data_IF_050172997757
#
_entry.id   IF_050172997757
#
_cell.length_a   1.000
_cell.length_b   1.000
_cell.length_c   1.000
_cell.angle_alpha   90.00
_cell.angle_beta   90.00
_cell.angle_gamma   90.00
#
_symmetry.space_group_name_H-M   'P 1'
#
loop_
_entity.id
_entity.type
_entity.pdbx_description
1 polymer ?
#
# COMPACT_ATOMS: atom_id res chain seq x y z
N UNK A 1 -8.43 -22.28 57.78
CA UNK A 1 -8.51 -21.28 58.18
C UNK A 1 -7.34 -20.63 58.49
N UNK A 2 -7.11 -19.05 58.10
CA UNK A 2 -5.93 -18.69 59.06
C UNK A 2 -4.85 -18.63 59.29
N UNK A 3 -3.66 -17.89 58.13
CA UNK A 3 -2.67 -17.51 58.95
C UNK A 3 -1.16 -17.82 57.82
N UNK A 4 -1.11 -17.48 56.72
CA UNK A 4 -0.02 -16.72 56.13
C UNK A 4 0.10 -15.38 55.38
N UNK A 5 -1.00 -14.38 55.88
CA UNK A 5 -0.83 -13.57 55.15
C UNK A 5 -0.29 -12.21 56.07
N UNK A 6 1.24 -12.61 56.61
CA UNK A 6 1.83 -11.48 57.33
C UNK A 6 3.43 -11.37 57.14
N UNK A 7 3.56 -12.15 56.24
CA UNK A 7 5.02 -11.98 55.72
C UNK A 7 5.73 -11.31 54.52
N UNK A 8 4.44 -10.27 53.99
CA UNK A 8 4.96 -9.50 52.91
C UNK A 8 5.07 -8.54 52.83
N UNK A 9 4.36 -7.68 53.99
CA UNK A 9 4.39 -6.26 54.59
C UNK A 9 5.67 -5.98 54.95
N UNK A 10 6.75 -6.40 55.22
CA UNK A 10 8.35 -6.29 55.96
C UNK A 10 9.22 -6.23 55.08
N UNK A 11 8.80 -6.16 53.55
CA UNK A 11 9.80 -5.89 52.41
C UNK A 11 9.59 -4.59 51.69
N UNK A 12 9.30 -3.69 52.83
CA UNK A 12 9.30 -1.92 52.38
C UNK A 12 10.31 -1.26 52.75
N UNK A 13 11.43 -1.94 53.30
CA UNK A 13 12.56 -1.00 53.93
C UNK A 13 13.98 -1.08 53.60
N UNK A 14 14.35 -1.64 52.20
CA UNK A 14 15.66 -1.87 51.39
C UNK A 14 15.51 -1.39 50.37
N UNK A 15 15.40 0.08 50.37
CA UNK A 15 15.90 0.74 48.91
C UNK A 15 17.27 0.97 49.41
N UNK A 16 18.27 0.50 48.25
CA UNK A 16 19.45 1.59 47.91
C UNK A 16 19.47 1.37 46.14
N UNK A 17 19.52 2.23 45.66
CA UNK A 17 19.63 2.93 44.05
C UNK A 17 19.02 2.14 42.97
N UNK A 18 18.63 3.26 42.78
CA UNK A 18 17.77 3.32 41.29
C UNK A 18 18.65 3.42 40.42
N UNK A 19 18.74 1.83 40.19
CA UNK A 19 19.82 1.49 38.76
C UNK A 19 18.82 0.59 38.08
N UNK A 20 17.70 1.18 37.73
CA UNK A 20 16.50 0.85 36.85
C UNK A 20 17.70 0.74 35.13
N UNK A 21 18.28 -0.33 35.05
CA UNK A 21 18.91 -0.94 33.58
C UNK A 21 17.15 -0.61 32.67
N UNK A 22 17.17 0.13 32.05
CA UNK A 22 16.25 0.56 31.09
C UNK A 22 15.93 -0.83 30.49
N UNK A 23 15.52 -2.11 30.32
CA UNK A 23 15.78 -2.68 28.99
C UNK A 23 14.87 -1.99 28.24
N UNK A 24 15.35 -1.86 27.31
CA UNK A 24 14.77 -0.45 26.23
C UNK A 24 14.02 -1.72 25.39
N UNK A 25 12.39 -1.29 25.61
CA UNK A 25 11.34 -1.67 24.84
C UNK A 25 12.32 -1.94 23.24
N UNK A 26 11.74 -3.30 22.64
CA UNK A 26 12.42 -3.75 21.73
C UNK A 26 11.42 -3.15 20.78
N UNK A 27 11.33 -2.73 19.28
CA UNK A 27 11.03 -2.20 17.90
C UNK A 27 9.88 -3.30 18.21
N UNK A 28 10.05 -4.97 17.90
CA UNK A 28 9.86 -5.89 17.38
C UNK A 28 8.55 -6.22 18.71
N UNK A 29 8.70 -5.91 19.41
CA UNK A 29 7.63 -5.95 21.15
C UNK A 29 6.70 -5.31 20.47
N UNK A 30 6.93 -3.93 20.56
CA UNK A 30 6.09 -2.80 20.11
C UNK A 30 5.05 -3.21 18.79
N UNK A 31 5.96 -3.30 18.01
CA UNK A 31 5.02 -4.14 16.56
C UNK A 31 4.01 -5.37 16.39
N UNK A 32 4.45 -6.37 17.47
CA UNK A 32 3.82 -7.56 17.84
C UNK A 32 2.57 -7.42 18.62
N UNK A 33 2.33 -6.24 19.34
CA UNK A 33 1.67 -6.31 20.70
C UNK A 33 0.53 -5.49 19.74
N UNK A 34 1.12 -4.08 19.29
CA UNK A 34 0.02 -2.81 18.14
C UNK A 34 -0.13 -2.99 16.21
N UNK A 35 1.21 -3.77 16.02
CA UNK A 35 1.11 -3.56 14.70
C UNK A 35 1.02 -4.66 13.93
N UNK A 36 0.41 -5.71 14.81
CA UNK A 36 -0.06 -7.50 14.13
C UNK A 36 -0.52 -7.29 12.56
N UNK A 37 -1.40 -6.36 12.32
CA UNK A 37 -2.44 -6.68 11.31
C UNK A 37 -1.58 -5.31 9.87
N UNK A 38 -0.65 -4.78 10.59
CA UNK A 38 -0.01 -3.84 9.50
C UNK A 38 0.77 -4.33 8.32
N UNK A 39 1.20 -5.43 8.43
CA UNK A 39 1.90 -6.22 7.39
C UNK A 39 1.07 -6.74 6.07
N UNK A 40 -0.79 -7.34 6.62
CA UNK A 40 -1.40 -8.01 5.79
C UNK A 40 -2.24 -6.56 5.36
N UNK A 41 -2.60 -5.02 5.73
CA UNK A 41 -2.54 -4.61 5.18
C UNK A 41 -1.85 -3.55 4.13
N UNK A 42 -0.83 -3.88 4.21
CA UNK A 42 0.13 -3.59 3.41
C UNK A 42 0.18 -4.45 2.21
N UNK A 43 0.26 -5.76 2.37
CA UNK A 43 -0.27 -6.60 1.01
C UNK A 43 -2.03 -6.60 0.41
N UNK A 44 -2.72 -6.05 0.81
CA UNK A 44 -3.65 -5.52 0.12
C UNK A 44 -3.71 -4.54 -0.51
N UNK A 45 -3.08 -3.55 -0.50
CA UNK A 45 -2.52 -2.11 -0.98
C UNK A 45 -1.57 -2.45 -2.12
N UNK A 46 -1.04 -3.45 -2.06
CA UNK A 46 0.10 -3.96 -3.01
C UNK A 46 -1.04 -4.59 -4.13
N UNK A 47 -1.99 -5.66 -3.68
CA UNK A 47 -2.71 -6.42 -4.45
C UNK A 47 -3.76 -5.47 -5.64
N UNK A 48 -4.10 -4.32 -4.54
CA UNK A 48 -5.09 -3.26 -5.41
C UNK A 48 -3.88 -2.40 -6.48
N UNK A 49 -2.90 -2.38 -6.12
CA UNK A 49 -2.15 -1.72 -6.76
C UNK A 49 -1.73 -2.90 -8.18
N UNK A 50 -1.59 -3.78 -7.97
CA UNK A 50 -1.11 -4.97 -9.57
C UNK A 50 -2.79 -4.97 -10.06
N UNK A 51 -3.97 -4.83 -9.07
CA UNK A 51 -5.08 -4.49 -10.04
C UNK A 51 -5.19 -3.87 -11.03
N UNK A 52 -4.83 -2.20 -10.99
CA UNK A 52 -4.89 -1.43 -11.52
C UNK A 52 -4.67 -1.51 -13.39
N UNK A 53 -4.36 -1.82 -13.68
CA UNK A 53 -3.60 -2.38 -15.27
C UNK A 53 -5.24 -2.95 -15.63
N UNK A 54 -5.73 -3.70 -15.51
CA UNK A 54 -6.63 -4.78 -15.75
C UNK A 54 -7.83 -4.07 -15.31
N UNK A 55 -8.07 -2.81 -14.62
CA UNK A 55 -9.26 -1.21 -14.21
C UNK A 55 -9.00 -0.68 -14.95
N UNK A 56 -7.63 -0.30 -15.45
CA UNK A 56 -7.53 1.01 -16.05
C UNK A 56 -7.28 0.81 -17.54
N UNK A 57 -7.52 -0.14 -18.33
CA UNK A 57 -6.31 -0.50 -19.02
C UNK A 57 -7.47 -1.36 -20.24
N UNK A 58 -9.13 -1.69 -19.99
CA UNK A 58 -9.68 -2.33 -20.45
C UNK A 58 -9.66 -2.41 -21.58
N UNK A 59 -9.38 -1.14 -22.76
CA UNK A 59 -9.37 -1.05 -23.96
C UNK A 59 -8.21 -1.89 -24.95
N UNK A 60 -7.68 -2.00 -23.85
CA UNK A 60 -5.99 -2.69 -24.55
C UNK A 60 -6.32 -3.65 -25.24
N UNK A 61 -6.78 -4.66 -24.49
CA UNK A 61 -7.36 -5.88 -25.28
C UNK A 61 -7.90 -6.19 -26.92
N UNK A 62 -9.06 -5.16 -27.06
CA UNK A 62 -9.68 -4.52 -27.92
C UNK A 62 -8.70 -4.08 -29.15
N UNK A 63 -7.65 -2.89 -28.66
CA UNK A 63 -7.00 -2.24 -29.68
C UNK A 63 -6.34 -2.95 -30.04
N UNK A 64 -5.41 -4.25 -29.59
CA UNK A 64 -4.32 -5.24 -29.86
C UNK A 64 -5.09 -5.91 -30.76
N UNK A 65 -6.32 -6.44 -30.56
CA UNK A 65 -6.91 -7.56 -31.55
C UNK A 65 -7.10 -6.19 -32.83
N UNK A 66 -7.91 -5.21 -32.80
CA UNK A 66 -7.92 -4.42 -33.79
C UNK A 66 -6.63 -4.13 -34.57
N UNK A 67 -5.74 -4.14 -34.23
CA UNK A 67 -4.28 -3.59 -34.54
C UNK A 67 -3.70 -5.37 -34.95
N UNK A 68 -3.87 -6.28 -34.90
CA UNK A 68 -3.41 -7.45 -35.54
C UNK A 68 -4.14 -7.73 -36.25
N UNK A 69 -5.52 -7.62 -36.29
CA UNK A 69 -6.34 -7.83 -37.49
C UNK A 69 -5.90 -7.15 -38.70
N UNK A 70 -5.76 -5.98 -38.36
CA UNK A 70 -5.49 -4.54 -39.94
C UNK A 70 -3.76 -5.09 -40.00
N UNK A 71 -3.19 -5.51 -39.56
CA UNK A 71 -1.58 -6.03 -39.89
C UNK A 71 -1.87 -6.91 -40.79
N UNK A 72 -2.83 -7.94 -40.36
CA UNK A 72 -3.16 -9.22 -41.14
C UNK A 72 -3.57 -9.32 -42.35
N UNK A 73 -4.82 -8.30 -42.45
CA UNK A 73 -5.42 -8.14 -43.94
C UNK A 73 -4.73 -7.21 -45.07
N UNK A 74 -3.38 -6.52 -44.26
CA UNK A 74 -2.87 -5.39 -45.17
C UNK A 74 -1.59 -6.92 -45.21
N UNK A 75 -0.83 -7.52 -44.63
CA UNK A 75 0.06 -8.72 -45.26
C UNK A 75 -0.96 -9.48 -46.10
N UNK A 76 -2.14 -10.02 -45.96
CA UNK A 76 -3.15 -10.52 -46.73
C UNK A 76 -3.00 -10.04 -48.84
N UNK A 77 -3.25 -8.61 -48.53
CA UNK A 77 -3.39 -8.05 -49.92
C UNK A 77 -2.18 -7.93 -50.75
N UNK A 78 -1.14 -7.57 -49.59
CA UNK A 78 0.29 -7.68 -50.62
C UNK A 78 0.48 -8.94 -50.85
N UNK A 79 0.36 -10.02 -50.32
CA UNK A 79 0.92 -11.08 -50.85
C UNK A 79 -0.33 -11.73 -51.62
N UNK A 80 -1.02 -10.92 -52.20
CA UNK A 80 -2.28 -11.52 -52.66
C UNK A 80 -2.17 -11.11 -54.39
N UNK A 81 -1.05 -9.79 -54.26
CA UNK A 81 -0.90 -8.47 -55.15
C UNK A 81 -2.54 -7.76 -55.48
N UNK A 82 -3.09 -7.83 -54.61
CA UNK A 82 -4.33 -6.48 -54.49
C UNK A 82 -3.87 -5.14 -55.50
N UNK A 83 -4.55 -5.07 -55.74
CA UNK A 83 -4.77 -3.32 -56.27
C UNK A 83 -3.73 -2.43 -55.71
N UNK A 84 -2.72 -1.45 -56.47
CA UNK A 84 -1.98 -0.63 -55.71
C UNK A 84 -3.12 0.67 -54.72
N UNK A 85 -4.32 0.43 -54.87
CA UNK A 85 -5.69 1.54 -53.92
C UNK A 85 -6.11 0.95 -53.23
N UNK A 86 -5.73 -0.79 -52.86
CA UNK A 86 -6.41 -1.35 -51.77
C UNK A 86 -5.25 -1.99 -50.82
N UNK A 87 -3.87 -1.50 -51.23
CA UNK A 87 -3.01 -1.66 -50.34
C UNK A 87 -2.93 -0.69 -49.96
N UNK A 88 -2.83 0.12 -50.14
CA UNK A 88 -2.59 1.77 -49.88
C UNK A 88 -3.34 2.55 -48.84
N UNK A 89 -4.95 2.15 -48.60
CA UNK A 89 -5.72 2.05 -47.77
C UNK A 89 -5.72 1.39 -46.61
N UNK A 90 -5.37 -0.12 -46.87
CA UNK A 90 -4.99 -1.32 -45.99
C UNK A 90 -3.99 -1.16 -44.66
N UNK A 91 -2.62 -0.28 -45.68
CA UNK A 91 -1.97 0.18 -44.92
C UNK A 91 -2.25 1.35 -44.28
N UNK A 92 -2.73 2.68 -44.38
CA UNK A 92 -3.75 3.51 -43.87
C UNK A 92 -4.34 3.40 -42.52
N UNK A 93 -5.32 2.35 -42.97
CA UNK A 93 -5.79 1.88 -41.68
C UNK A 93 -4.91 0.64 -40.67
N UNK A 94 -3.61 0.19 -40.72
CA UNK A 94 -2.79 -0.18 -40.15
C UNK A 94 -2.06 0.74 -39.59
N UNK A 95 -1.63 1.63 -39.97
CA UNK A 95 -0.77 2.36 -39.47
C UNK A 95 -1.53 3.37 -38.39
N UNK A 96 -3.15 3.87 -39.05
CA UNK A 96 -3.81 4.30 -37.88
C UNK A 96 -4.57 3.59 -36.38
N UNK A 97 -4.74 1.97 -36.79
CA UNK A 97 -4.75 1.40 -35.44
C UNK A 97 -3.48 0.99 -34.90
N UNK A 98 -2.28 1.03 -34.98
CA UNK A 98 -1.38 0.71 -34.65
C UNK A 98 -0.67 2.05 -33.79
N UNK A 99 -0.76 3.52 -34.48
CA UNK A 99 -0.66 4.70 -33.88
C UNK A 99 -1.88 4.90 -32.30
N UNK A 100 -2.99 4.28 -32.47
CA UNK A 100 -4.19 4.20 -31.62
C UNK A 100 -3.50 3.29 -30.75
N UNK A 101 -3.46 2.36 -30.70
CA UNK A 101 -2.60 1.34 -29.67
C UNK A 101 -1.63 1.80 -29.14
N UNK A 102 -0.72 2.49 -29.81
CA UNK A 102 0.30 3.51 -28.97
C UNK A 102 -0.05 4.22 -27.98
N UNK A 103 -0.74 4.97 -28.63
CA UNK A 103 -1.45 6.24 -27.78
C UNK A 103 -2.06 5.50 -26.46
N UNK A 104 -2.93 4.44 -26.96
CA UNK A 104 -3.78 4.49 -25.31
C UNK A 104 -2.43 3.13 -24.28
N UNK A 105 -1.48 2.39 -25.18
CA UNK A 105 -0.39 2.04 -24.15
C UNK A 105 0.05 2.89 -23.62
N UNK A 106 0.29 3.88 -23.93
CA UNK A 106 1.27 5.20 -23.22
C UNK A 106 0.02 5.62 -22.15
N UNK A 107 -0.87 6.26 -22.68
CA UNK A 107 -1.94 6.70 -21.39
C UNK A 107 -2.31 5.67 -19.91
N UNK A 108 -2.84 4.43 -20.75
CA UNK A 108 -2.68 3.19 -19.84
C UNK A 108 -1.38 3.19 -18.93
N UNK A 109 -0.57 3.24 -19.03
CA UNK A 109 1.19 3.26 -18.56
C UNK A 109 1.06 4.71 -17.51
N UNK A 110 0.77 5.55 -18.23
CA UNK A 110 0.78 7.27 -17.33
C UNK A 110 -0.20 6.52 -16.01
N UNK A 111 -1.34 6.60 -16.85
CA UNK A 111 -2.22 6.48 -15.22
C UNK A 111 -2.37 5.48 -14.58
N UNK A 112 -1.69 3.94 -14.66
CA UNK A 112 -1.25 3.05 -13.64
C UNK A 112 0.13 3.45 -12.94
N UNK A 113 1.09 4.65 -13.65
CA UNK A 113 2.05 5.00 -13.03
C UNK A 113 1.57 5.74 -11.99
N UNK A 114 0.85 6.73 -12.46
CA UNK A 114 0.51 7.51 -11.26
C UNK A 114 -0.18 7.41 -10.12
N UNK A 115 -1.61 6.35 -10.09
CA UNK A 115 -1.93 5.88 -9.47
C UNK A 115 -0.69 5.20 -7.75
N UNK A 116 0.03 4.60 -8.79
CA UNK A 116 0.80 3.50 -8.00
C UNK A 116 1.42 4.85 -7.09
N UNK A 117 2.18 5.74 -7.59
CA UNK A 117 2.99 7.23 -7.26
C UNK A 117 2.25 7.76 -6.00
N UNK A 118 1.11 8.08 -5.92
CA UNK A 118 0.06 8.41 -5.34
C UNK A 118 0.09 7.41 -4.34
N UNK A 119 -0.44 6.44 -4.08
CA UNK A 119 -0.73 4.99 -3.16
C UNK A 119 0.67 4.81 -2.25
N UNK A 120 2.05 4.89 -3.33
CA UNK A 120 2.99 4.57 -2.82
C UNK A 120 3.75 5.86 -2.04
N UNK A 121 3.33 7.17 -2.08
CA UNK A 121 3.47 8.02 -1.20
C UNK A 121 2.78 8.21 0.18
N UNK A 122 1.19 8.04 -0.09
CA UNK A 122 0.38 7.63 1.30
C UNK A 122 0.85 6.21 1.76
N UNK A 123 1.30 5.48 1.25
CA UNK A 123 1.87 4.25 2.12
C UNK A 123 3.66 4.62 2.55
N UNK A 124 3.82 5.48 2.27
CA UNK A 124 5.23 6.16 3.33
C UNK A 124 4.77 7.05 4.01
N UNK A 125 3.78 7.69 4.51
CA UNK A 125 3.17 8.53 4.99
C UNK A 125 2.62 7.75 6.75
N UNK A 126 2.11 6.70 6.17
CA UNK A 126 1.05 5.82 6.85
C UNK A 126 2.02 5.50 8.09
N UNK A 127 3.87 4.60 7.10
CA UNK A 127 4.69 4.20 7.45
C UNK A 127 5.64 5.53 8.76
N UNK A 128 5.33 6.40 7.96
CA UNK A 128 6.41 7.43 8.96
C UNK A 128 5.42 7.53 10.37
N UNK A 129 4.24 7.76 10.09
CA UNK A 129 3.39 8.09 11.44
C UNK A 129 3.55 6.62 12.21
N UNK A 130 3.46 5.21 11.82
CA UNK A 130 3.53 4.26 12.84
C UNK A 130 5.26 4.41 12.99
N UNK A 131 5.83 4.69 12.68
CA UNK A 131 7.52 4.72 13.40
C UNK A 131 7.54 5.66 14.10
N UNK A 132 6.96 7.40 14.32
CA UNK A 132 6.55 7.73 15.17
C UNK A 132 5.87 7.21 16.52
N UNK A 133 4.67 6.62 16.13
CA UNK A 133 3.65 5.93 17.39
C UNK A 133 4.42 4.91 18.21
N UNK A 134 5.62 4.21 17.20
CA UNK A 134 6.53 3.32 17.89
C UNK A 134 7.32 3.69 18.99
N UNK A 135 7.64 5.10 18.17
CA UNK A 135 8.53 5.83 18.96
C UNK A 135 8.17 6.76 20.69
N UNK A 136 6.94 6.83 20.44
CA UNK A 136 5.95 6.98 21.47
C UNK A 136 5.72 6.32 22.68
N UNK A 137 4.76 5.29 21.99
CA UNK A 137 4.87 4.08 22.59
C UNK A 137 6.12 3.09 23.70
N UNK A 138 7.73 3.20 22.75
CA UNK A 138 8.56 2.96 23.58
C UNK A 138 9.24 4.09 24.46
N UNK A 139 9.12 5.29 24.93
CA UNK A 139 9.08 6.15 25.60
C UNK A 139 7.81 5.88 26.99
N UNK A 140 6.89 6.14 26.39
CA UNK A 140 5.98 5.74 27.39
C UNK A 140 6.11 4.42 28.39
N UNK A 141 6.36 2.96 27.60
CA UNK A 141 7.03 1.87 28.40
C UNK A 141 8.04 1.93 29.20
N UNK A 142 8.59 2.81 28.62
CA UNK A 142 10.10 3.23 29.05
C UNK A 142 10.13 4.30 30.72
N UNK A 143 8.91 4.55 30.80
CA UNK A 143 8.49 5.58 31.96
C UNK A 143 9.38 6.97 31.89
N UNK A 144 9.38 7.32 30.76
CA UNK A 144 10.33 8.24 30.16
C UNK A 144 9.23 9.98 29.40
N UNK A 145 8.11 9.83 29.69
CA UNK A 145 7.08 10.73 29.38
C UNK A 145 5.69 10.97 30.98
N UNK A 146 5.49 11.27 30.42
CA UNK A 146 4.58 12.20 31.40
C UNK A 146 2.83 12.00 31.55
N UNK A 147 2.43 11.11 30.46
CA UNK A 147 1.20 10.70 29.93
C UNK A 147 0.72 9.91 31.44
N UNK A 148 -0.86 9.79 31.51
CA UNK A 148 -1.66 8.98 32.18
C UNK A 148 -1.51 7.46 31.46
N UNK A 149 -2.00 6.56 31.71
CA UNK A 149 -1.94 5.32 31.60
C UNK A 149 -3.40 5.35 30.16
N UNK A 150 -4.43 6.19 31.00
CA UNK A 150 -5.88 6.79 30.04
C UNK A 150 -5.05 7.27 28.61
N UNK A 151 -4.45 8.62 28.89
CA UNK A 151 -4.29 9.43 27.92
C UNK A 151 -3.08 8.73 26.63
N UNK A 152 -2.29 7.65 27.39
CA UNK A 152 -1.92 6.63 26.67
C UNK A 152 -2.36 5.52 25.69
N UNK A 153 -3.08 5.39 26.60
CA UNK A 153 -4.47 3.83 25.84
C UNK A 153 -5.33 4.47 24.63
N UNK A 154 -5.29 6.06 25.14
CA UNK A 154 -6.54 7.11 24.13
C UNK A 154 -5.53 7.43 22.65
N UNK A 155 -4.47 7.98 22.99
CA UNK A 155 -3.42 7.80 22.24
C UNK A 155 -3.09 7.10 20.97
N UNK A 156 -2.57 5.65 21.43
CA UNK A 156 -2.86 4.55 20.43
C UNK A 156 -4.26 4.13 19.69
N UNK A 157 -4.86 3.93 20.55
CA UNK A 157 -6.39 4.12 20.12
C UNK A 157 -6.44 4.66 18.49
N UNK A 158 -6.53 5.55 18.96
CA UNK A 158 -6.88 7.10 17.72
C UNK A 158 -5.76 7.00 16.83
N UNK A 159 -4.18 6.56 17.20
CA UNK A 159 -3.20 6.33 16.54
C UNK A 159 -3.39 5.41 15.49
N UNK A 160 -3.80 3.75 16.16
CA UNK A 160 -4.41 2.85 15.34
C UNK A 160 -5.38 2.88 14.01
N UNK A 161 -6.50 3.43 14.98
CA UNK A 161 -7.50 3.80 14.13
C UNK A 161 -7.41 4.87 12.57
N UNK A 162 -6.52 6.28 13.10
CA UNK A 162 -5.60 6.93 12.05
C UNK A 162 -4.93 5.73 10.78
N UNK A 163 -4.13 4.92 11.48
CA UNK A 163 -3.22 3.82 10.39
C UNK A 163 -4.57 3.33 9.83
N UNK A 164 -5.54 2.28 10.39
CA UNK A 164 -6.45 1.63 9.59
C UNK A 164 -7.46 1.98 8.25
N UNK A 165 -7.75 3.57 9.28
CA UNK A 165 -8.71 4.74 8.04
C UNK A 165 -8.01 5.05 7.05
N UNK A 166 -6.49 5.37 6.98
CA UNK A 166 -5.39 5.71 5.91
C UNK A 166 -4.86 4.47 4.55
N UNK A 167 -5.40 3.16 5.22
CA UNK A 167 -5.26 1.76 4.33
C UNK A 167 -6.23 1.98 4.12
N UNK A 168 -8.06 2.38 4.27
CA UNK A 168 -8.82 2.32 3.87
C UNK A 168 -9.70 3.01 2.73
N UNK A 169 -8.67 4.30 3.15
CA UNK A 169 -9.04 5.27 2.09
C UNK A 169 -7.92 4.74 0.56
N UNK A 170 -6.83 4.71 0.66
CA UNK A 170 -5.58 4.25 -0.35
C UNK A 170 -6.49 2.60 -1.10
N UNK A 171 -6.92 1.65 -0.44
CA UNK A 171 -7.54 0.95 -0.84
C UNK A 171 -8.50 1.07 -1.56
N UNK A 172 -9.28 2.17 -1.39
CA UNK A 172 -10.73 2.15 -1.75
C UNK A 172 -10.15 3.51 -3.11
N UNK A 173 -9.19 4.16 -3.09
CA UNK A 173 -9.13 4.86 -4.22
C UNK A 173 -8.53 4.14 -5.76
N UNK A 174 -7.65 3.44 -5.25
CA UNK A 174 -7.35 2.25 -6.09
C UNK A 174 -8.28 1.12 -6.44
N UNK A 175 -9.07 0.90 -5.79
CA UNK A 175 -10.54 0.36 -6.01
C UNK A 175 -11.50 1.29 -7.08
N UNK A 176 -11.25 2.71 -6.46
CA UNK A 176 -12.39 2.92 -7.33
C UNK A 176 -11.71 3.90 -9.08
N UNK A 177 -10.53 3.72 -9.14
CA UNK A 177 -10.05 3.75 -9.86
C UNK A 177 -10.82 3.33 -11.75
N UNK A 178 -11.35 4.08 -12.60
CA UNK A 178 -12.30 3.07 -13.40
C UNK A 178 -11.56 4.37 -14.79
#
# INVERSE_FOLDING_TARGET
MKKTIALLILLLIMLPCQGAFAASVSTTSVEKQYFEDYKGRVKEVREAQKALYAALCTELPSLTAKSKASIAQYNSLVKSKASKDSIAQAKAVRDQDRKTLLSAKMSCTKKVNDAKKTSNNQLKEVDQYKRNMIAMIKTHLAGKDRMSSEEFNKKVQDGLKYINDRFDIIIRDLKSVR
#
